data_IF_410869547319
#
_entry.id   IF_410869547319
#
_cell.length_a   1.000
_cell.length_b   1.000
_cell.length_c   1.000
_cell.angle_alpha   90.00
_cell.angle_beta   90.00
_cell.angle_gamma   90.00
#
_symmetry.space_group_name_H-M   'P 1'
#
loop_
_entity.id
_entity.type
_entity.pdbx_description
1 polymer ?
#
# COMPACT_ATOMS: atom_id res chain seq x y z
N UNK A 1 25.08 -33.97 -26.90
CA UNK A 1 25.56 -32.26 -26.83
C UNK A 1 25.04 -31.30 -27.15
N UNK A 2 24.39 -31.00 -28.20
CA UNK A 2 23.75 -29.75 -28.51
C UNK A 2 22.25 -29.38 -27.37
N UNK A 3 21.15 -30.53 -27.26
CA UNK A 3 20.63 -29.90 -26.17
C UNK A 3 21.15 -29.44 -24.66
N UNK A 4 22.05 -29.69 -24.12
CA UNK A 4 22.65 -29.42 -23.30
C UNK A 4 23.81 -27.77 -23.30
N UNK A 5 23.75 -27.60 -24.23
CA UNK A 5 24.61 -26.41 -24.90
C UNK A 5 23.39 -25.25 -24.20
N UNK A 6 21.92 -25.16 -25.01
CA UNK A 6 21.29 -24.91 -24.83
C UNK A 6 20.30 -24.39 -23.64
N UNK A 7 20.24 -25.55 -22.65
CA UNK A 7 19.85 -25.86 -21.51
C UNK A 7 20.94 -24.78 -20.72
N UNK A 8 21.97 -24.56 -21.09
CA UNK A 8 23.13 -23.78 -20.34
C UNK A 8 22.99 -22.35 -20.34
N UNK A 9 22.62 -22.22 -21.89
CA UNK A 9 22.10 -20.55 -22.45
C UNK A 9 20.98 -20.12 -21.60
N UNK A 10 20.20 -20.49 -21.81
CA UNK A 10 18.75 -20.35 -20.67
C UNK A 10 19.05 -19.93 -19.44
N UNK A 11 20.15 -20.67 -19.00
CA UNK A 11 20.55 -20.49 -17.61
C UNK A 11 20.82 -19.45 -17.12
N UNK A 12 21.91 -19.17 -17.79
CA UNK A 12 22.59 -18.40 -18.02
C UNK A 12 21.86 -16.84 -18.25
N UNK A 13 20.47 -16.78 -19.16
CA UNK A 13 19.87 -15.29 -19.72
C UNK A 13 18.86 -15.48 -18.60
N UNK A 14 18.72 -16.50 -18.10
CA UNK A 14 17.73 -16.28 -16.54
C UNK A 14 18.17 -15.29 -15.96
N UNK A 15 19.54 -14.96 -15.78
CA UNK A 15 20.20 -14.45 -14.68
C UNK A 15 20.14 -13.05 -15.16
N UNK A 16 19.66 -12.43 -16.04
CA UNK A 16 19.49 -11.26 -16.59
C UNK A 16 17.90 -10.78 -16.80
N UNK A 17 17.19 -11.49 -16.45
CA UNK A 17 15.58 -11.38 -16.23
C UNK A 17 15.51 -10.53 -14.86
N UNK A 18 14.84 -9.29 -14.72
CA UNK A 18 13.97 -8.71 -14.09
C UNK A 18 12.61 -8.34 -14.44
N UNK A 19 11.94 -9.14 -12.97
CA UNK A 19 10.05 -8.75 -13.22
C UNK A 19 10.24 -7.40 -13.70
N UNK A 20 8.91 -7.49 -13.29
CA UNK A 20 8.32 -6.33 -14.07
C UNK A 20 8.03 -4.95 -12.38
N UNK A 21 8.37 -4.03 -13.17
CA UNK A 21 8.80 -2.49 -12.10
C UNK A 21 7.39 -2.24 -11.80
N UNK A 22 6.67 -2.43 -10.72
CA UNK A 22 5.75 -1.30 -10.20
C UNK A 22 5.67 -0.02 -10.99
N UNK A 23 5.21 0.14 -11.92
CA UNK A 23 4.63 1.39 -12.53
C UNK A 23 3.79 2.19 -11.68
N UNK A 24 3.12 2.08 -10.76
CA UNK A 24 2.25 2.86 -9.27
C UNK A 24 3.11 3.80 -8.74
N UNK A 25 3.72 4.68 -9.16
CA UNK A 25 4.31 5.72 -8.18
C UNK A 25 3.63 5.45 -6.55
N UNK A 26 4.80 6.27 -5.86
CA UNK A 26 4.20 5.79 -4.38
C UNK A 26 3.31 4.24 -3.73
N UNK A 27 3.51 3.14 -4.20
CA UNK A 27 2.91 2.37 -4.20
C UNK A 27 2.59 1.72 -2.61
N UNK A 28 3.82 2.07 -1.86
CA UNK A 28 3.64 1.37 -0.33
C UNK A 28 3.01 2.80 0.75
N UNK A 29 2.89 3.74 -0.10
CA UNK A 29 2.54 5.02 0.70
C UNK A 29 3.89 5.47 1.27
N UNK A 30 4.68 5.03 1.17
CA UNK A 30 5.90 5.66 2.37
C UNK A 30 6.64 6.62 1.28
N UNK A 31 6.06 7.69 0.95
CA UNK A 31 6.43 9.10 0.12
C UNK A 31 5.49 10.03 0.75
N UNK A 32 5.32 10.68 1.78
CA UNK A 32 4.26 11.53 2.65
C UNK A 32 4.93 12.48 3.26
N UNK A 33 4.32 14.06 2.78
CA UNK A 33 4.82 15.31 3.10
C UNK A 33 4.81 15.78 4.15
N UNK A 34 3.94 15.13 5.17
CA UNK A 34 3.99 15.33 6.56
C UNK A 34 2.68 14.20 6.98
N UNK A 35 2.83 14.59 8.90
CA UNK A 35 2.32 13.26 9.00
C UNK A 35 0.94 13.87 9.02
N UNK A 36 -0.62 12.78 8.95
CA UNK A 36 -1.64 13.18 9.07
C UNK A 36 -1.61 13.43 10.61
N UNK A 37 -2.59 14.26 10.92
CA UNK A 37 -3.10 14.44 12.46
C UNK A 37 -4.87 14.15 12.26
N UNK A 38 -5.54 13.44 10.84
CA UNK A 38 -7.09 13.09 10.96
C UNK A 38 -7.17 12.09 9.98
N UNK A 39 -8.49 11.67 9.75
CA UNK A 39 -8.30 10.87 8.52
C UNK A 39 -9.01 11.57 7.67
N UNK A 40 -9.05 11.27 6.33
CA UNK A 40 -9.06 11.54 4.59
C UNK A 40 -8.21 12.41 4.66
N UNK A 41 -6.88 11.62 4.86
CA UNK A 41 -5.44 12.84 4.22
C UNK A 41 -5.15 11.63 3.39
N UNK A 42 -5.42 11.66 2.35
CA UNK A 42 -4.46 10.38 1.52
C UNK A 42 -3.98 11.52 1.00
N UNK A 43 -4.05 12.26 0.32
CA UNK A 43 -3.65 13.40 -0.32
C UNK A 43 -2.28 13.58 0.08
N UNK A 44 -1.72 13.68 1.23
CA UNK A 44 -0.29 13.66 1.87
C UNK A 44 0.75 12.78 1.28
N UNK A 45 0.30 11.71 0.70
CA UNK A 45 0.52 10.30 0.17
C UNK A 45 0.48 10.69 -1.39
N UNK A 46 1.05 11.75 -2.13
CA UNK A 46 1.02 11.93 -3.64
C UNK A 46 1.68 10.75 -4.02
N UNK A 47 1.14 10.44 -5.40
CA UNK A 47 -0.50 11.43 -6.19
C UNK A 47 -1.48 10.56 -5.83
N UNK A 48 -1.48 10.00 -4.56
CA UNK A 48 -3.24 9.48 -3.96
C UNK A 48 -3.91 10.04 -3.73
N UNK A 49 -5.05 10.31 -3.84
CA UNK A 49 -6.15 11.05 -3.74
C UNK A 49 -7.54 10.68 -3.58
N UNK A 50 -8.44 11.10 -3.25
CA UNK A 50 -9.69 10.70 -3.30
C UNK A 50 -10.47 10.69 -4.05
N UNK A 51 -10.88 9.53 -5.06
CA UNK A 51 -11.29 9.69 -5.83
C UNK A 51 -13.06 8.93 -6.05
N UNK A 52 -13.76 9.39 -4.95
CA UNK A 52 -15.13 9.06 -4.08
C UNK A 52 -15.82 9.56 -3.24
N UNK A 53 -17.24 9.35 -2.90
CA UNK A 53 -17.42 9.66 -1.39
C UNK A 53 -17.00 8.89 -0.50
N UNK A 54 -16.18 7.69 -0.78
CA UNK A 54 -15.33 6.82 0.89
C UNK A 54 -14.24 7.50 1.03
N UNK A 55 -13.36 7.40 2.20
CA UNK A 55 -12.25 7.74 2.66
C UNK A 55 -11.42 6.84 2.43
N UNK A 56 -10.36 7.19 1.35
CA UNK A 56 -9.15 6.83 1.77
C UNK A 56 -8.25 7.36 2.89
N UNK A 57 -7.89 6.34 3.94
CA UNK A 57 -6.98 6.76 5.01
C UNK A 57 -5.84 6.56 5.32
N UNK A 58 -4.67 7.79 5.30
CA UNK A 58 -2.86 7.45 5.61
C UNK A 58 -2.99 6.92 7.00
N UNK A 59 -2.14 5.67 7.06
CA UNK A 59 -2.02 5.87 8.16
C UNK A 59 -0.24 5.88 8.49
N UNK A 60 0.26 6.15 9.27
CA UNK A 60 1.64 6.51 9.34
C UNK A 60 2.23 6.22 11.21
N UNK A 61 3.61 6.02 11.35
CA UNK A 61 4.16 5.60 12.56
C UNK A 61 4.48 7.08 13.25
N UNK A 62 4.90 8.37 12.29
CA UNK A 62 4.88 9.75 12.72
C UNK A 62 3.38 10.09 13.63
N UNK A 63 2.10 9.58 13.24
CA UNK A 63 1.12 10.34 13.67
C UNK A 63 1.54 10.46 15.44
N UNK A 64 0.64 11.94 15.86
CA UNK A 64 0.33 11.81 17.15
C UNK A 64 -0.92 11.71 17.66
N UNK A 65 -1.80 11.46 16.51
CA UNK A 65 -3.15 11.14 16.51
C UNK A 65 -3.47 9.67 16.74
N UNK A 66 -3.51 9.30 17.07
CA UNK A 66 -4.01 7.32 17.37
C UNK A 66 -5.14 6.75 16.36
N UNK A 67 -5.60 7.83 16.04
CA UNK A 67 -6.69 7.17 15.18
C UNK A 67 -6.21 6.89 13.49
N UNK A 68 -5.06 7.86 13.24
CA UNK A 68 -4.61 7.41 12.31
C UNK A 68 -2.72 6.81 12.58
N UNK A 69 -2.88 6.31 13.52
CA UNK A 69 -1.18 5.46 14.03
C UNK A 69 -1.27 4.19 13.69
N UNK A 70 0.00 3.41 13.47
CA UNK A 70 0.56 2.57 13.01
C UNK A 70 1.37 1.91 14.66
N UNK A 71 0.75 1.00 14.81
CA UNK A 71 -0.04 -0.66 14.42
C UNK A 71 -1.28 -0.51 14.71
N UNK A 72 -1.36 0.36 15.60
CA UNK A 72 -3.17 0.51 16.42
C UNK A 72 -3.78 1.57 15.57
N UNK A 73 -4.51 1.79 15.51
CA UNK A 73 -5.99 2.68 15.08
C UNK A 73 -7.02 2.51 14.93
N UNK A 74 -8.15 3.36 14.71
CA UNK A 74 -9.31 3.08 14.65
C UNK A 74 -9.85 2.02 13.89
N UNK A 75 -9.46 1.33 12.98
CA UNK A 75 -9.55 -0.03 12.38
C UNK A 75 -8.72 -1.28 12.78
N UNK A 76 -8.60 -0.92 13.39
CA UNK A 76 -7.65 -2.44 14.27
C UNK A 76 -6.36 -1.96 14.18
N UNK A 77 -5.49 -3.09 14.44
CA UNK A 77 -4.27 -3.50 14.45
C UNK A 77 -3.60 -3.69 13.31
N UNK A 78 -3.09 -3.42 12.82
CA UNK A 78 -2.53 -4.26 11.56
C UNK A 78 -1.15 -3.31 11.60
N UNK A 79 -0.10 -4.20 10.95
CA UNK A 79 0.87 -3.44 11.02
C UNK A 79 1.42 -3.11 9.41
N UNK A 80 2.16 -2.33 8.87
CA UNK A 80 2.57 -2.39 7.52
C UNK A 80 3.62 -3.14 7.09
N UNK A 81 3.16 -3.32 5.83
CA UNK A 81 3.96 -4.27 5.25
C UNK A 81 5.07 -3.94 4.43
N UNK A 82 5.51 -2.73 4.42
CA UNK A 82 6.96 -1.94 4.06
C UNK A 82 6.55 -0.97 5.35
N UNK A 83 8.07 -0.52 5.42
CA UNK A 83 8.40 0.62 6.31
C UNK A 83 7.16 0.89 7.84
N UNK A 84 6.79 2.48 7.42
CA UNK A 84 6.15 2.73 8.51
C UNK A 84 5.13 3.37 8.25
N UNK A 85 4.17 2.87 6.97
CA UNK A 85 2.99 3.72 6.42
C UNK A 85 1.92 2.66 5.62
N UNK A 86 0.90 2.94 5.45
CA UNK A 86 0.15 2.37 4.65
C UNK A 86 -1.17 3.16 4.32
N UNK A 87 -2.20 2.65 3.49
CA UNK A 87 -3.28 3.66 3.69
C UNK A 87 -4.70 2.21 3.27
N UNK A 88 -5.82 2.89 4.10
CA UNK A 88 -7.05 2.02 4.03
C UNK A 88 -8.03 2.91 3.55
N UNK A 89 -8.88 1.09 3.25
CA UNK A 89 -10.20 2.15 2.79
C UNK A 89 -11.61 1.27 3.42
N UNK A 90 -12.32 2.55 3.95
CA UNK A 90 -13.49 1.65 4.20
C UNK A 90 -14.69 1.77 3.01
N UNK A 91 -15.53 0.48 2.77
CA UNK A 91 -16.11 -0.15 2.42
C UNK A 91 -17.83 0.00 3.30
N UNK A 92 -18.78 1.21 2.71
CA UNK A 92 -20.02 1.36 3.28
C UNK A 92 -21.11 0.41 2.37
N UNK A 93 -22.15 -0.37 2.37
CA UNK A 93 -23.11 -0.21 1.79
C UNK A 93 -24.25 0.50 2.43
N UNK A 94 -24.97 1.41 1.85
CA UNK A 94 -26.33 1.98 2.03
C UNK A 94 -27.53 1.43 2.32
N UNK A 95 -27.64 -0.12 2.36
CA UNK A 95 -28.63 -0.98 2.59
C UNK A 95 -28.77 -1.84 3.51
N UNK A 96 -27.20 -1.87 4.40
CA UNK A 96 -27.55 -3.08 5.75
C UNK A 96 -25.93 -2.37 6.45
N UNK A 97 -25.77 -1.73 7.84
CA UNK A 97 -25.24 -1.21 8.00
C UNK A 97 -23.94 -2.60 8.56
N UNK A 98 -23.41 -3.06 7.37
CA UNK A 98 -22.08 -3.44 7.15
C UNK A 98 -21.08 -2.92 6.72
N UNK A 99 -20.18 -2.66 7.79
CA UNK A 99 -18.66 -1.71 7.11
C UNK A 99 -17.89 -2.81 6.83
N UNK A 100 -17.30 -2.89 5.93
CA UNK A 100 -15.59 -3.53 5.55
C UNK A 100 -15.02 -2.86 5.45
N UNK A 101 -13.67 -3.05 6.50
CA UNK A 101 -12.23 -2.27 6.15
C UNK A 101 -10.82 -2.89 5.93
N UNK A 102 -10.64 -2.36 4.69
CA UNK A 102 -9.56 -3.17 4.11
C UNK A 102 -7.94 -2.24 4.47
N UNK A 103 -6.64 -2.89 4.31
CA UNK A 103 -5.62 -2.44 4.68
C UNK A 103 -5.16 -2.55 2.80
N UNK A 104 -4.82 -1.13 2.35
CA UNK A 104 -3.89 -1.32 1.10
C UNK A 104 -2.34 -0.81 1.38
N UNK A 105 -1.64 -1.97 0.90
CA UNK A 105 -0.56 -2.37 0.69
C UNK A 105 0.04 -2.94 -0.31
N UNK A 106 0.36 -1.54 -1.48
CA UNK A 106 0.86 -2.11 -2.88
C UNK A 106 2.58 -2.78 -2.78
N UNK A 107 2.95 -3.73 -3.30
CA UNK A 107 4.20 -3.80 -3.01
C UNK A 107 4.63 -3.25 -4.48
#
# INVERSE_FOLDING_TARGET
MRKHSFIFLLSFFSLFISGQVNLVPNPSFENVSMCPSALTQISLAAPWFQAGTGTPDLFVACSTNTDVGVPVNLLGNQAPNTGDKYSGIELTVETIENILRFPLQIH
#
